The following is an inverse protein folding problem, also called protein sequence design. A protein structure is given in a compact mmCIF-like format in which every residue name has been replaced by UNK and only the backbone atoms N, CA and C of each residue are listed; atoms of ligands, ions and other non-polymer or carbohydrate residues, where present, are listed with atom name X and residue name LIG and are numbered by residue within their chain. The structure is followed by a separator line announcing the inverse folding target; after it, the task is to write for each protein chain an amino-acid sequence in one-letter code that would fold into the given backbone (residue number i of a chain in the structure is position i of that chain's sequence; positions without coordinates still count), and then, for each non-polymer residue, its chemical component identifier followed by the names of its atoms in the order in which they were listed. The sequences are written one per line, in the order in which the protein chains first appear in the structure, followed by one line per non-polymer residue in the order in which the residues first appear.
data_IF_277923056495
#
_entry.id   IF_277923056495
#
_cell.length_a   1.000
_cell.length_b   1.000
_cell.length_c   1.000
_cell.angle_alpha   90.00
_cell.angle_beta   90.00
_cell.angle_gamma   90.00
#
_symmetry.space_group_name_H-M   'P 1'
#
loop_
_entity.id
_entity.type
_entity.pdbx_description
1 polymer ?
#
# COMPACT_ATOMS: atom_id res chain seq x y z
N UNK A 1 -7.72 2.04 -6.15
CA UNK A 1 -8.33 1.54 -6.75
C UNK A 1 -8.87 0.52 -6.77
N UNK A 2 -10.26 0.44 -6.85
CA UNK A 2 -11.74 -0.41 -6.04
C UNK A 2 -11.96 -0.93 -6.92
N UNK A 3 -10.81 -1.22 -8.45
CA UNK A 3 -11.28 -2.28 -9.54
C UNK A 3 -10.34 -3.66 -9.10
N UNK A 4 -9.90 -3.43 -8.19
CA UNK A 4 -9.11 -5.24 -8.20
C UNK A 4 -9.47 -5.63 -7.00
N UNK A 5 -9.62 -6.79 -7.07
CA UNK A 5 -9.82 -7.71 -6.02
C UNK A 5 -8.92 -9.02 -5.86
N UNK A 6 -8.77 -8.68 -4.63
CA UNK A 6 -7.32 -9.22 -4.40
C UNK A 6 -7.54 -10.30 -2.86
N UNK A 7 -7.25 -11.72 -2.88
CA UNK A 7 -7.75 -13.00 -2.28
C UNK A 7 -7.03 -13.75 -2.29
N UNK A 8 -6.65 -14.39 -1.05
CA UNK A 8 -5.79 -15.75 -0.99
C UNK A 8 -7.47 -16.95 -1.50
N UNK A 9 -6.85 -17.91 -1.87
CA UNK A 9 -7.53 -19.24 -2.32
C UNK A 9 -6.88 -20.27 -2.24
N UNK A 10 -7.82 -21.15 -2.27
CA UNK A 10 -6.81 -22.47 -1.93
C UNK A 10 -7.53 -23.64 -3.35
N UNK A 11 -6.61 -24.27 -4.22
CA UNK A 11 -6.97 -24.84 -5.43
C UNK A 11 -5.92 -26.36 -5.02
N UNK A 12 -6.54 -27.39 -5.66
CA UNK A 12 -5.49 -28.52 -5.50
C UNK A 12 -4.52 -28.50 -6.65
N UNK A 13 -3.22 -29.11 -6.05
CA UNK A 13 -2.05 -28.86 -7.15
C UNK A 13 -2.10 -29.77 -7.95
N UNK A 14 -2.20 -29.28 -9.45
CA UNK A 14 -2.76 -30.08 -10.78
C UNK A 14 -2.03 -28.96 -11.63
N UNK A 15 -1.28 -29.68 -13.01
CA UNK A 15 -1.41 -29.26 -13.82
C UNK A 15 -2.06 -27.63 -13.97
N UNK A 16 -0.97 -26.25 -14.76
CA UNK A 16 -1.30 -25.08 -14.59
C UNK A 16 -2.46 -24.82 -15.05
N UNK A 17 -3.01 -25.52 -16.22
CA UNK A 17 -3.76 -25.32 -16.80
C UNK A 17 -5.35 -25.61 -16.35
N UNK A 18 -4.90 -26.76 -15.43
CA UNK A 18 -6.31 -27.43 -14.87
C UNK A 18 -6.52 -26.47 -13.11
N UNK A 19 -5.33 -25.70 -12.93
CA UNK A 19 -5.31 -24.87 -11.72
C UNK A 19 -5.99 -23.78 -12.09
N UNK A 20 -5.93 -23.03 -13.63
CA UNK A 20 -6.40 -21.87 -14.16
C UNK A 20 -7.90 -21.57 -14.00
N UNK A 21 -8.32 -22.99 -14.42
CA UNK A 21 -9.79 -23.77 -14.47
C UNK A 21 -10.00 -23.60 -12.90
N UNK A 22 -9.70 -24.26 -11.81
CA UNK A 22 -10.15 -24.52 -10.68
C UNK A 22 -10.30 -22.94 -9.95
N UNK A 23 -9.07 -22.22 -10.02
CA UNK A 23 -9.08 -20.92 -9.51
C UNK A 23 -10.33 -20.22 -10.21
N UNK A 24 -10.75 -20.30 -11.43
CA UNK A 24 -11.84 -19.69 -11.92
C UNK A 24 -12.84 -19.94 -11.37
N UNK A 25 -13.23 -21.30 -11.10
CA UNK A 25 -14.61 -21.69 -10.25
C UNK A 25 -14.59 -21.07 -8.92
N UNK A 26 -13.63 -21.20 -8.01
CA UNK A 26 -13.40 -20.66 -6.63
C UNK A 26 -13.48 -19.36 -6.81
N UNK A 27 -13.50 -18.40 -7.82
CA UNK A 27 -13.47 -16.83 -7.84
C UNK A 27 -14.67 -16.67 -8.03
N UNK A 28 -15.38 -17.38 -9.25
CA UNK A 28 -17.48 -16.61 -9.46
C UNK A 28 -18.11 -16.87 -7.69
N UNK A 29 -17.27 -17.66 -7.08
CA UNK A 29 -18.29 -17.47 -5.66
C UNK A 29 -17.70 -15.98 -4.64
N UNK A 30 -17.24 -15.61 -5.25
CA UNK A 30 -17.10 -14.41 -4.01
C UNK A 30 -16.90 -13.05 -5.31
N UNK A 31 -16.51 -13.00 -6.73
CA UNK A 31 -16.10 -11.60 -7.65
C UNK A 31 -18.08 -11.62 -7.59
N UNK A 32 -18.24 -10.40 -7.74
CA UNK A 32 -19.25 -9.68 -7.38
C UNK A 32 -20.16 -9.48 -9.36
N UNK A 33 -19.55 -9.84 -10.14
CA UNK A 33 -19.45 -9.58 -11.46
C UNK A 33 -19.25 -11.10 -12.45
N UNK A 34 -19.77 -10.73 -13.78
CA UNK A 34 -19.80 -12.41 -14.73
C UNK A 34 -18.33 -12.33 -14.61
N UNK A 35 -18.04 -13.71 -14.10
CA UNK A 35 -16.83 -14.25 -14.97
C UNK A 35 -15.46 -14.11 -15.88
N UNK A 36 -17.40 -13.83 -17.04
CA UNK A 36 -16.29 -13.50 -18.40
C UNK A 36 -16.11 -11.95 -18.56
N UNK A 37 -16.32 -10.79 -17.55
CA UNK A 37 -15.94 -9.54 -17.77
C UNK A 37 -15.05 -9.11 -16.93
N UNK A 38 -14.29 -10.44 -16.58
CA UNK A 38 -12.98 -10.22 -15.42
C UNK A 38 -11.76 -10.43 -16.16
N UNK A 39 -10.87 -9.59 -15.68
CA UNK A 39 -9.39 -10.53 -16.03
C UNK A 39 -8.83 -11.13 -14.68
N UNK A 40 -8.83 -12.42 -14.96
CA UNK A 40 -8.09 -13.10 -13.41
C UNK A 40 -6.83 -13.57 -13.70
N UNK A 41 -6.00 -13.75 -12.80
CA UNK A 41 -4.84 -13.94 -12.58
C UNK A 41 -4.33 -14.13 -11.14
N UNK A 42 -3.27 -15.58 -11.66
CA UNK A 42 -2.80 -16.00 -9.93
C UNK A 42 -1.32 -15.98 -9.81
N UNK A 43 -1.14 -16.36 -8.73
CA UNK A 43 0.38 -16.32 -8.18
C UNK A 43 -0.24 -17.69 -7.22
N UNK A 44 1.21 -18.66 -6.96
CA UNK A 44 0.76 -20.02 -5.91
C UNK A 44 2.06 -19.04 -4.79
N UNK A 45 1.22 -19.00 -3.27
CA UNK A 45 2.17 -18.30 -2.23
C UNK A 45 3.01 -19.50 -1.72
N UNK A 46 3.41 -20.67 -1.97
CA UNK A 46 4.04 -21.55 -1.88
C UNK A 46 4.66 -21.73 -3.25
N UNK A 47 5.82 -22.02 -3.43
CA UNK A 47 6.55 -22.76 -4.68
C UNK A 47 5.95 -24.33 -4.58
N UNK A 48 5.57 -24.37 -6.64
CA UNK A 48 4.76 -26.01 -6.54
C UNK A 48 5.65 -27.05 -6.72
N UNK A 49 6.86 -26.21 -6.73
CA UNK A 49 7.86 -27.99 -6.45
C UNK A 49 7.66 -28.23 -5.05
N UNK A 50 8.07 -27.45 -3.88
CA UNK A 50 7.21 -28.40 -2.41
C UNK A 50 5.84 -28.45 -2.46
N UNK A 51 4.82 -28.69 -3.25
CA UNK A 51 3.60 -29.23 -2.43
C UNK A 51 3.53 -30.63 -3.82
N UNK A 52 3.26 -31.57 -3.07
CA UNK A 52 2.40 -33.00 -3.99
C UNK A 52 1.23 -32.61 -4.64
N UNK A 53 1.53 -33.70 -5.41
CA UNK A 53 0.15 -33.71 -6.66
C UNK A 53 -1.37 -33.86 -5.88
N UNK A 54 -2.23 -33.38 -6.12
CA UNK A 54 -3.12 -33.43 -5.20
C UNK A 54 -3.27 -32.91 -3.55
N UNK A 55 -2.39 -32.38 -3.38
CA UNK A 55 -2.30 -31.34 -1.87
C UNK A 55 -2.86 -29.90 -2.54
N UNK A 56 -3.40 -29.23 -1.29
CA UNK A 56 -3.38 -27.99 -1.27
C UNK A 56 -2.50 -27.02 -1.45
N UNK A 57 -2.53 -25.98 -1.94
CA UNK A 57 -2.00 -25.11 -3.11
C UNK A 57 -2.31 -23.46 -2.22
N UNK A 58 -2.32 -22.84 -1.94
CA UNK A 58 -2.41 -21.79 -1.36
C UNK A 58 -1.96 -20.75 -2.36
N UNK A 59 -2.92 -19.82 -3.05
CA UNK A 59 -2.74 -18.88 -4.37
C UNK A 59 -3.71 -17.90 -3.93
N UNK A 60 -2.80 -16.47 -4.57
CA UNK A 60 -3.25 -14.95 -4.73
C UNK A 60 -3.67 -15.03 -5.67
N UNK A 61 -5.23 -15.15 -5.67
CA UNK A 61 -6.16 -14.20 -6.59
C UNK A 61 -5.93 -12.77 -6.74
N UNK A 62 -5.69 -12.52 -8.19
CA UNK A 62 -6.05 -11.10 -8.75
C UNK A 62 -7.40 -11.30 -9.93
N UNK A 63 -7.92 -10.19 -9.41
CA UNK A 63 -9.14 -10.03 -10.41
C UNK A 63 -9.80 -8.80 -10.73
N UNK A 64 -9.81 -8.49 -11.80
CA UNK A 64 -9.92 -7.11 -12.53
C UNK A 64 -11.25 -6.91 -13.18
N UNK A 65 -11.56 -5.80 -13.67
CA UNK A 65 -13.29 -5.80 -14.30
C UNK A 65 -12.01 -5.34 -15.80
N UNK A 66 -12.48 -6.13 -17.05
CA UNK A 66 -11.77 -6.08 -18.40
C UNK A 66 -11.85 -4.67 -18.51
N UNK A 67 -12.87 -3.66 -18.47
CA UNK A 67 -13.14 -2.65 -18.81
C UNK A 67 -11.84 -1.83 -18.09
N UNK A 68 -11.74 -1.76 -16.52
CA UNK A 68 -10.26 -1.05 -16.01
C UNK A 68 -8.97 -1.45 -16.93
N UNK A 69 -8.99 -2.87 -16.87
CA UNK A 69 -7.78 -3.16 -17.79
C UNK A 69 -7.75 -2.26 -19.14
N UNK A 70 -8.72 -2.45 -19.96
CA UNK A 70 -8.36 -2.06 -21.62
C UNK A 70 -8.36 -0.59 -20.97
N UNK A 71 -8.81 0.30 -20.15
CA UNK A 71 -8.66 1.52 -20.29
C UNK A 71 -7.38 2.02 -19.73
N UNK A 72 -6.44 1.03 -19.00
CA UNK A 72 -5.50 1.64 -18.85
C UNK A 72 -4.22 0.94 -20.12
N UNK A 73 -4.29 -0.04 -20.64
CA UNK A 73 -3.89 -0.33 -21.57
C UNK A 73 -3.94 0.83 -22.79
N UNK A 74 -5.04 1.18 -23.29
CA UNK A 74 -5.58 2.55 -24.32
C UNK A 74 -4.38 3.10 -23.85
N UNK A 75 -4.79 4.04 -22.35
CA UNK A 75 -3.78 4.74 -22.31
C UNK A 75 -2.41 4.86 -22.66
N UNK A 76 -1.49 4.00 -22.42
CA UNK A 76 -0.47 3.21 -22.76
C UNK A 76 0.28 3.38 -23.98
N UNK A 77 -0.77 2.33 -24.81
CA UNK A 77 -0.64 2.33 -26.15
C UNK A 77 -1.31 4.09 -26.91
N UNK A 78 -2.00 4.46 -26.43
CA UNK A 78 -2.24 5.77 -27.09
C UNK A 78 -0.58 7.16 -26.75
N UNK A 79 -0.24 6.81 -26.08
CA UNK A 79 1.21 7.30 -25.08
C UNK A 79 2.32 6.32 -26.16
N UNK A 80 2.44 5.41 -26.76
CA UNK A 80 3.33 5.12 -27.53
C UNK A 80 4.11 4.26 -26.74
N UNK A 81 3.51 3.51 -25.78
CA UNK A 81 4.03 2.76 -24.94
C UNK A 81 3.67 1.62 -24.88
N UNK A 82 4.33 0.51 -25.26
CA UNK A 82 4.15 -0.71 -25.00
C UNK A 82 4.34 -1.51 -23.75
N UNK A 83 2.81 -1.60 -23.03
CA UNK A 83 2.77 -2.67 -21.67
C UNK A 83 3.22 -3.85 -22.21
N UNK A 84 4.13 -4.58 -21.30
CA UNK A 84 4.70 -5.41 -21.15
C UNK A 84 4.36 -6.41 -19.47
N UNK A 85 4.24 -5.64 -18.25
CA UNK A 85 3.17 -6.49 -17.41
C UNK A 85 2.40 -5.51 -16.92
N UNK A 86 1.00 -5.72 -16.31
CA UNK A 86 0.40 -5.13 -15.60
C UNK A 86 -0.34 -5.56 -13.98
N UNK A 87 0.86 -5.11 -13.38
CA UNK A 87 0.70 -5.25 -12.27
C UNK A 87 -0.46 -4.72 -11.21
N UNK A 88 -0.53 -5.35 -9.85
CA UNK A 88 -1.29 -4.59 -8.55
C UNK A 88 -1.09 -3.88 -7.64
N UNK A 89 -1.68 -2.58 -7.66
CA UNK A 89 -0.68 -1.67 -6.56
C UNK A 89 0.25 -1.78 -5.80
N UNK A 90 -0.27 -2.72 -4.50
CA UNK A 90 -0.24 -3.48 -3.71
C UNK A 90 0.99 -4.23 -3.69
N UNK A 91 1.24 -4.95 -4.43
CA UNK A 91 2.47 -6.20 -4.32
C UNK A 91 3.75 -4.85 -5.16
N UNK A 92 3.13 -4.09 -6.31
CA UNK A 92 4.20 -3.64 -6.82
C UNK A 92 4.82 -2.45 -5.97
N UNK A 93 4.61 -2.04 -4.88
CA UNK A 93 5.06 -1.55 -4.01
C UNK A 93 6.14 -2.17 -2.94
N UNK A 94 6.02 -3.89 -3.30
CA UNK A 94 6.90 -4.74 -2.77
C UNK A 94 8.09 -4.84 -2.69
N UNK A 95 8.78 -4.92 -4.47
CA UNK A 95 9.83 -5.12 -4.91
C UNK A 95 10.94 -4.63 -4.18
N UNK A 96 10.63 -2.61 -3.61
CA UNK A 96 11.97 -2.42 -3.38
C UNK A 96 12.05 -2.72 -2.19
N UNK A 97 11.32 -3.34 -1.46
CA UNK A 97 11.52 -4.44 0.12
C UNK A 97 11.87 -5.66 -0.32
N UNK A 98 11.76 -6.24 -1.22
CA UNK A 98 12.02 -7.83 -1.36
C UNK A 98 13.29 -8.20 -0.75
N UNK A 99 14.52 -8.04 -1.15
CA UNK A 99 15.61 -8.20 -0.38
C UNK A 99 15.47 -8.04 1.13
N UNK A 100 14.91 -6.66 1.88
CA UNK A 100 15.18 -6.26 2.98
C UNK A 100 13.93 -7.36 3.52
N UNK A 101 13.11 -8.21 3.03
CA UNK A 101 12.00 -9.03 3.53
C UNK A 101 12.36 -10.09 3.61
N UNK A 102 13.82 -10.87 2.60
CA UNK A 102 13.88 -11.87 2.26
C UNK A 102 14.81 -12.41 3.39
N UNK A 103 15.53 -11.30 4.00
CA UNK A 103 17.06 -11.51 5.01
C UNK A 103 16.10 -12.22 6.41
N UNK A 104 14.52 -11.76 6.87
CA UNK A 104 14.01 -12.60 7.94
C UNK A 104 12.81 -13.38 7.45
N UNK A 105 13.03 -14.53 7.10
CA UNK A 105 11.96 -15.43 6.12
C UNK A 105 10.50 -15.71 6.83
N UNK A 106 10.77 -15.49 8.33
CA UNK A 106 10.31 -16.53 9.29
C UNK A 106 9.01 -15.17 10.04
N UNK A 107 9.82 -13.91 10.05
CA UNK A 107 9.30 -12.77 10.82
C UNK A 107 7.88 -12.21 9.49
N UNK A 108 7.06 -12.01 10.75
CA UNK A 108 5.40 -10.95 10.01
C UNK A 108 5.77 -9.73 10.29
N UNK A 109 5.47 -9.08 8.84
CA UNK A 109 5.53 -7.94 8.61
C UNK A 109 4.50 -7.20 8.24
N UNK A 110 4.01 -5.61 8.44
CA UNK A 110 3.29 -4.85 7.79
C UNK A 110 3.34 -4.25 6.63
N UNK A 111 2.78 -3.72 6.06
CA UNK A 111 3.13 -3.13 4.68
C UNK A 111 1.87 -2.09 4.38
N UNK A 112 2.36 -1.07 4.79
CA UNK A 112 0.66 0.57 4.57
C UNK A 112 1.38 1.09 3.65
N UNK A 113 0.31 1.08 2.26
CA UNK A 113 0.72 2.18 1.44
C UNK A 113 -0.32 3.18 1.26
N UNK A 114 -0.24 4.10 2.13
CA UNK A 114 -0.97 5.24 2.25
C UNK A 114 -1.69 5.89 1.32
N UNK A 115 -1.99 6.20 -0.15
CA UNK A 115 -1.89 6.72 -1.36
C UNK A 115 -3.39 7.64 -0.93
N UNK A 116 -3.63 8.68 -2.13
CA UNK A 116 -4.52 9.52 -2.46
C UNK A 116 -5.76 9.26 -2.57
N UNK A 117 -6.14 7.78 -2.86
CA UNK A 117 -7.66 7.30 -2.90
C UNK A 117 -8.04 6.18 -2.16
N UNK A 118 -6.68 5.40 -1.83
CA UNK A 118 -6.89 4.37 -0.79
C UNK A 118 -5.44 3.95 -0.47
N UNK A 119 -6.18 3.21 0.95
CA UNK A 119 -4.95 2.62 1.76
C UNK A 119 -4.99 0.97 1.74
N UNK A 120 -3.73 0.61 1.08
CA UNK A 120 -3.91 -0.68 0.80
C UNK A 120 -2.66 -1.50 1.95
N UNK A 121 -2.92 -2.33 2.82
CA UNK A 121 -2.63 -3.23 3.33
C UNK A 121 -1.90 -4.84 3.11
N UNK A 122 -0.77 -4.86 3.14
CA UNK A 122 -0.52 -6.65 3.05
C UNK A 122 0.60 -6.85 3.89
N UNK A 123 -0.03 -8.00 4.74
CA UNK A 123 0.37 -8.85 5.36
C UNK A 123 1.32 -9.85 4.77
N UNK A 124 2.97 -9.89 5.69
CA UNK A 124 3.47 -10.89 4.56
C UNK A 124 4.30 -11.86 5.75
N UNK A 125 4.71 -13.29 5.18
CA UNK A 125 5.76 -13.61 6.26
C UNK A 125 7.50 -13.64 5.56
N UNK A 126 8.41 -13.06 5.93
CA UNK A 126 9.36 -12.64 4.93
C UNK A 126 8.93 -11.76 3.53
N UNK A 127 9.08 -12.29 2.48
CA UNK A 127 8.88 -11.78 1.70
C UNK A 127 7.30 -12.15 0.69
N UNK A 128 6.96 -13.24 1.17
CA UNK A 128 5.45 -13.95 0.89
C UNK A 128 4.64 -13.33 1.44
N UNK A 129 3.34 -12.60 0.54
CA UNK A 129 2.25 -11.91 0.93
C UNK A 129 1.40 -13.20 1.69
N UNK A 130 0.41 -13.03 3.01
CA UNK A 130 -0.52 -13.62 3.50
C UNK A 130 -1.70 -13.20 3.41
N UNK A 131 -2.02 -12.18 3.18
CA UNK A 131 -2.95 -11.37 2.87
C UNK A 131 -3.31 -9.79 2.95
N UNK A 132 -4.20 -9.45 2.17
CA UNK A 132 -4.58 -7.96 1.10
C UNK A 132 -5.55 -7.58 1.94
N UNK A 133 -5.32 -6.35 2.00
CA UNK A 133 -6.68 -5.84 2.13
C UNK A 133 -6.72 -4.14 2.00
N UNK A 134 -7.50 -3.61 1.34
CA UNK A 134 -7.75 -2.05 0.75
C UNK A 134 -8.88 -1.60 1.27
N UNK A 135 -8.62 -0.23 1.71
CA UNK A 135 -9.38 0.52 2.17
C UNK A 135 -9.74 1.64 1.79
N UNK A 136 -10.65 1.86 1.66
CA UNK A 136 -11.49 3.59 1.41
C UNK A 136 -10.52 4.78 1.63
N UNK A 137 -10.17 4.66 3.11
CA UNK A 137 -9.99 5.43 3.50
C UNK A 137 -8.32 6.05 2.91
N UNK A 138 -8.02 7.06 2.79
CA UNK A 138 -6.87 7.87 2.13
C UNK A 138 -6.51 8.69 2.67
N UNK A 139 -5.57 9.40 1.78
CA UNK A 139 -4.68 10.80 2.02
C UNK A 139 -5.57 11.99 1.55
N UNK A 140 -6.74 11.66 0.82
CA UNK A 140 -7.37 12.50 0.03
C UNK A 140 -8.69 13.08 1.45
N UNK A 141 -9.14 11.72 2.06
CA UNK A 141 -9.81 12.10 3.49
C UNK A 141 -9.79 12.92 4.27
N UNK A 142 -7.86 13.47 4.49
CA UNK A 142 -7.35 14.20 5.26
C UNK A 142 -7.45 15.47 4.70
N UNK A 143 -7.42 15.89 3.58
CA UNK A 143 -7.11 16.95 2.41
C UNK A 143 -8.73 17.45 3.10
N UNK A 144 -9.35 16.70 2.75
CA UNK A 144 -10.93 16.79 2.53
C UNK A 144 -11.62 17.48 4.45
N UNK A 145 -10.95 16.70 5.14
CA UNK A 145 -11.19 17.23 6.68
C UNK A 145 -10.66 18.99 6.72
N UNK A 146 -9.63 19.32 5.99
CA UNK A 146 -8.86 20.27 6.15
C UNK A 146 -9.17 21.17 5.62
N UNK A 147 -9.79 21.29 3.96
CA UNK A 147 -10.86 21.89 3.26
C UNK A 147 -12.05 22.56 3.97
N UNK A 148 -13.11 21.22 4.45
CA UNK A 148 -13.97 21.67 5.19
C UNK A 148 -13.65 22.38 6.46
N UNK A 149 -12.54 22.14 7.15
CA UNK A 149 -12.48 22.66 8.70
C UNK A 149 -12.11 24.23 8.30
N UNK A 150 -11.43 24.60 7.35
CA UNK A 150 -10.47 26.00 6.67
C UNK A 150 -11.87 26.94 6.05
N UNK A 151 -12.87 26.08 5.15
CA UNK A 151 -13.09 26.74 3.86
C UNK A 151 -12.42 26.46 2.95
N UNK A 152 -11.58 25.87 2.73
CA UNK A 152 -10.65 25.86 1.36
C UNK A 152 -11.13 25.02 0.19
N UNK A 153 -10.57 25.24 -1.37
CA UNK A 153 -10.44 24.27 -1.91
C UNK A 153 -9.14 23.32 -1.63
N UNK A 154 -10.09 22.17 -2.48
CA UNK A 154 -9.41 20.99 -2.29
C UNK A 154 -7.43 20.61 -2.54
N UNK A 155 -7.13 21.88 -3.47
CA UNK A 155 -5.50 22.01 -3.96
C UNK A 155 -4.84 22.84 -2.72
N UNK A 156 -5.87 23.69 -2.56
CA UNK A 156 -5.16 25.10 -1.19
C UNK A 156 -5.48 23.94 0.14
N UNK A 157 -6.16 22.98 0.34
CA UNK A 157 -6.33 22.55 1.38
C UNK A 157 -5.22 20.95 1.72
N UNK A 158 -5.04 20.17 0.77
CA UNK A 158 -3.53 19.67 -0.35
C UNK A 158 -2.33 20.21 0.19
N UNK A 159 -1.55 21.28 -0.11
CA UNK A 159 -0.72 22.34 0.04
C UNK A 159 -1.20 22.51 1.44
N UNK A 160 -1.51 22.78 2.29
CA UNK A 160 -2.09 23.03 3.78
C UNK A 160 -1.53 21.81 4.85
N UNK A 161 -1.79 20.50 4.25
CA UNK A 161 -1.37 18.82 4.20
C UNK A 161 0.01 19.13 4.52
N UNK A 162 0.52 19.24 3.40
CA UNK A 162 1.81 18.97 2.86
C UNK A 162 2.57 19.48 3.63
N UNK A 163 2.36 21.26 3.91
CA UNK A 163 2.94 21.96 4.44
C UNK A 163 2.93 21.52 6.28
N UNK A 164 1.78 21.51 7.06
CA UNK A 164 1.54 21.77 8.35
C UNK A 164 0.84 20.47 8.88
N UNK A 165 0.76 19.50 8.16
CA UNK A 165 0.10 18.60 8.41
C UNK A 165 0.98 17.83 9.71
N UNK A 166 -0.13 17.26 10.79
CA UNK A 166 0.77 16.52 11.86
C UNK A 166 -0.58 15.47 12.42
N UNK A 167 0.05 14.18 12.81
CA UNK A 167 -0.81 12.88 12.75
C UNK A 167 -0.87 12.89 14.49
N UNK A 168 0.58 13.77 15.05
CA UNK A 168 0.44 13.72 16.40
C UNK A 168 0.42 15.21 16.90
N UNK A 169 -0.10 15.86 17.95
CA UNK A 169 0.28 17.41 18.35
C UNK A 169 1.60 17.14 18.66
N UNK A 170 2.43 18.22 18.04
CA UNK A 170 3.41 18.77 18.31
C UNK A 170 4.20 18.75 19.68
N UNK A 171 5.40 18.76 20.25
CA UNK A 171 5.87 18.94 21.50
C UNK A 171 6.06 20.53 22.20
N UNK A 172 6.23 20.96 23.31
CA UNK A 172 6.66 22.41 23.46
C UNK A 172 7.79 23.15 22.81
N UNK A 173 8.71 21.74 22.28
CA UNK A 173 10.05 22.09 22.13
C UNK A 173 9.51 22.64 20.62
N UNK A 174 9.03 21.64 20.00
CA UNK A 174 7.92 22.06 18.29
C UNK A 174 7.65 23.03 17.99
N UNK A 175 6.93 23.41 18.88
CA UNK A 175 5.90 24.80 19.14
C UNK A 175 6.79 26.09 19.01
N UNK A 176 8.14 25.92 19.63
CA UNK A 176 8.90 26.95 19.99
C UNK A 176 9.87 27.10 19.10
N UNK A 177 9.91 26.27 18.25
CA UNK A 177 10.77 26.12 16.66
C UNK A 177 10.01 26.46 15.61
N UNK A 178 8.91 26.80 15.83
CA UNK A 178 7.80 27.45 14.70
C UNK A 178 7.98 28.78 15.19
N UNK A 179 8.50 29.81 13.69
CA UNK A 179 8.49 30.95 13.24
C UNK A 179 6.79 31.43 13.25
N UNK A 180 6.76 32.56 13.80
CA UNK A 180 4.97 33.16 14.10
C UNK A 180 4.98 34.20 12.90
N UNK A 181 4.37 33.25 11.45
CA UNK A 181 4.01 34.13 10.33
C UNK A 181 2.48 34.03 10.70
N UNK A 182 1.80 35.16 10.12
CA UNK A 182 0.42 35.36 10.23
C UNK A 182 -0.31 34.29 8.86
N UNK A 183 0.05 33.45 8.79
CA UNK A 183 -0.42 32.35 7.88
C UNK A 183 -0.83 31.12 8.58
N UNK A 184 0.66 30.86 9.60
CA UNK A 184 0.72 29.82 10.58
C UNK A 184 -0.11 29.92 11.58
N UNK A 185 -0.62 31.73 11.93
CA UNK A 185 -1.63 31.36 13.21
C UNK A 185 -2.83 30.52 12.66
N UNK A 186 -2.99 31.28 11.38
CA UNK A 186 -4.14 29.96 10.76
C UNK A 186 -4.60 28.99 10.83
N UNK A 187 -3.15 28.54 10.30
CA UNK A 187 -2.75 26.88 10.21
C UNK A 187 -1.37 26.09 11.14
N UNK A 188 -2.03 26.72 12.48
CA UNK A 188 -1.13 25.95 13.14
C UNK A 188 -1.15 24.71 13.42
N UNK A 189 -0.52 23.76 13.63
CA UNK A 189 -0.34 22.36 13.82
C UNK A 189 -0.95 22.07 14.85
N UNK A 190 -2.03 22.47 15.96
CA UNK A 190 -3.21 22.16 16.68
C UNK A 190 -4.42 22.05 16.22
N UNK A 191 -4.03 23.01 15.19
CA UNK A 191 -5.80 23.36 14.43
C UNK A 191 -6.08 22.24 13.56
N UNK A 192 -4.86 21.61 12.45
CA UNK A 192 -4.96 20.80 11.72
C UNK A 192 -5.13 19.72 12.08
N UNK A 193 -4.15 19.20 13.46
CA UNK A 193 -4.42 18.42 14.07
C UNK A 193 -5.44 18.13 14.47
N UNK A 194 -6.75 19.21 15.00
CA UNK A 194 -8.05 18.85 15.50
C UNK A 194 -8.83 18.58 13.95
N UNK A 195 -8.73 18.94 13.48
CA UNK A 195 -9.36 19.05 11.99
C UNK A 195 -9.42 17.18 11.46
N UNK A 196 -8.19 16.70 11.09
CA UNK A 196 -7.97 15.48 10.78
C UNK A 196 -7.93 14.95 11.76
N UNK A 197 -7.78 14.77 12.99
CA UNK A 197 -8.35 13.97 14.28
C UNK A 197 -9.52 12.85 13.84
N UNK A 198 -10.05 13.32 13.30
CA UNK A 198 -11.65 12.36 13.07
C UNK A 198 -10.88 10.95 12.40
N UNK A 199 -10.28 11.59 11.09
CA UNK A 199 -9.82 10.86 9.68
C UNK A 199 -8.58 9.57 10.21
N UNK A 200 -7.50 10.44 11.67
CA UNK A 200 -6.59 9.46 12.32
C UNK A 200 -7.26 8.48 12.77
N UNK A 201 -8.51 8.82 13.52
CA UNK A 201 -9.37 7.81 14.52
C UNK A 201 -9.71 6.63 13.82
N UNK A 202 -10.45 7.31 12.63
CA UNK A 202 -10.78 6.20 11.68
C UNK A 202 -10.32 5.71 10.70
N UNK A 203 -8.82 5.89 10.78
CA UNK A 203 -7.72 5.15 10.03
C UNK A 203 -7.00 4.02 11.22
N UNK A 204 -6.66 4.12 12.12
CA UNK A 204 -6.55 3.54 13.49
C UNK A 204 -7.41 2.53 13.38
N UNK A 205 -8.83 2.92 13.77
CA UNK A 205 -9.62 2.10 13.92
C UNK A 205 -9.60 0.36 12.99
N UNK A 206 -9.77 1.40 11.43
CA UNK A 206 -9.59 0.28 10.71
C UNK A 206 -8.54 -0.56 10.41
N UNK A 207 -7.29 -0.14 10.77
CA UNK A 207 -6.26 -1.31 10.70
C UNK A 207 -6.35 -1.84 11.68
N UNK A 208 -6.72 -1.65 12.83
CA UNK A 208 -6.98 -2.45 14.09
C UNK A 208 -7.51 -3.84 13.53
N UNK A 209 -9.04 -3.08 13.12
CA UNK A 209 -9.81 -4.27 12.73
C UNK A 209 -9.74 -5.43 11.61
N UNK A 210 -8.46 -4.42 10.57
CA UNK A 210 -7.72 -5.45 9.74
C UNK A 210 -7.03 -6.42 10.37
N UNK A 211 -6.05 -5.83 11.15
CA UNK A 211 -5.07 -6.66 12.02
C UNK A 211 -5.70 -7.84 12.61
N UNK A 212 -6.76 -7.86 13.47
CA UNK A 212 -7.62 -8.32 14.34
C UNK A 212 -8.04 -9.53 13.54
N UNK A 213 -8.56 -9.31 12.05
CA UNK A 213 -8.90 -10.29 10.78
C UNK A 213 -7.88 -10.97 10.20
N UNK A 214 -6.98 -10.51 10.42
CA UNK A 214 -5.59 -11.16 9.77
C UNK A 214 -5.40 -12.50 10.86
N UNK A 215 -5.25 -11.96 12.12
CA UNK A 215 -4.69 -12.30 13.22
C UNK A 215 -5.81 -14.03 13.45
N UNK A 216 -6.82 -13.70 13.16
CA UNK A 216 -8.18 -14.77 13.44
C UNK A 216 -8.29 -15.48 11.96
N UNK A 217 -8.06 -15.02 10.94
CA UNK A 217 -8.02 -16.45 9.42
C UNK A 217 -6.77 -16.71 9.63
N UNK A 218 -5.70 -16.56 9.98
CA UNK A 218 -4.35 -16.70 9.76
C UNK A 218 -3.84 -17.72 10.53
N UNK A 219 -4.50 -17.52 11.91
CA UNK A 219 -3.82 -18.55 12.81
C UNK A 219 -2.64 -17.43 12.83
N UNK A 220 -1.76 -16.48 13.18
CA UNK A 220 -0.70 -15.58 12.44
C UNK A 220 -0.07 -15.22 13.80
N UNK A 221 1.26 -15.13 14.02
CA UNK A 221 1.57 -14.05 15.03
C UNK A 221 1.62 -12.54 14.42
N UNK A 222 0.81 -12.08 15.27
CA UNK A 222 1.18 -10.33 15.07
C UNK A 222 2.37 -9.44 14.13
N UNK A 223 2.36 -8.82 13.32
CA UNK A 223 3.18 -8.22 12.86
C UNK A 223 3.98 -7.55 14.37
N UNK A 224 5.47 -7.61 13.81
CA UNK A 224 6.34 -6.95 14.86
C UNK A 224 6.85 -5.69 14.24
N UNK A 225 7.41 -5.56 12.89
CA UNK A 225 7.62 -4.37 12.09
C UNK A 225 6.57 -3.79 10.85
N UNK A 226 6.33 -2.67 10.57
CA UNK A 226 5.51 -2.42 9.48
C UNK A 226 6.82 -0.93 8.74
N UNK A 227 6.18 -1.03 7.58
CA UNK A 227 6.21 -0.24 6.19
C UNK A 227 5.57 0.66 6.13
N UNK A 228 6.00 1.93 5.68
CA UNK A 228 4.79 2.80 5.27
C UNK A 228 4.88 3.53 3.84
N UNK A 229 4.43 3.20 2.65
CA UNK A 229 4.80 3.81 1.59
C UNK A 229 3.51 4.97 1.13
N UNK A 230 3.45 4.75 0.14
CA UNK A 230 2.58 6.48 -0.07
C UNK A 230 2.89 7.83 0.40
N UNK A 231 1.89 8.89 -0.58
CA UNK A 231 2.15 10.45 0.45
C UNK A 231 1.85 10.53 1.52
N UNK A 232 0.41 9.55 1.82
CA UNK A 232 -0.14 9.89 3.15
C UNK A 232 0.67 9.26 4.49
N UNK A 233 1.74 8.33 4.16
CA UNK A 233 2.67 7.86 5.00
C UNK A 233 3.82 9.27 5.35
N UNK A 234 3.53 10.70 5.19
CA UNK A 234 4.55 11.57 5.01
C UNK A 234 3.83 12.14 5.73
N UNK A 235 2.97 12.16 6.35
CA UNK A 235 2.60 13.05 7.39
C UNK A 235 3.10 12.89 8.84
N UNK A 236 3.39 14.06 8.92
CA UNK A 236 4.73 14.03 10.29
C UNK A 236 3.93 13.50 11.39
N UNK A 237 4.47 12.61 11.94
CA UNK A 237 3.64 11.85 13.66
C UNK A 237 3.33 11.08 12.94
N UNK A 238 2.78 10.33 11.72
CA UNK A 238 1.86 9.40 12.00
C UNK A 238 2.67 7.74 12.13
N UNK A 239 3.87 7.64 11.93
CA UNK A 239 4.86 6.36 12.05
C UNK A 239 4.77 6.46 13.62
N UNK A 240 4.64 6.98 14.51
CA UNK A 240 4.80 7.45 15.70
C UNK A 240 3.45 6.50 16.16
N UNK A 241 2.13 7.57 15.96
CA UNK A 241 0.54 7.64 16.15
C UNK A 241 0.57 5.90 15.78
N UNK A 242 0.86 5.26 14.51
CA UNK A 242 0.44 4.15 14.31
C UNK A 242 1.61 3.04 15.25
N UNK A 243 2.61 3.50 15.86
CA UNK A 243 3.24 2.15 16.94
C UNK A 243 2.45 2.07 18.05
N UNK A 244 1.93 3.22 18.41
CA UNK A 244 1.95 3.73 19.74
C UNK A 244 0.59 3.06 19.92
N UNK A 245 -0.65 3.29 18.52
CA UNK A 245 -1.93 2.92 18.59
C UNK A 245 -1.80 1.18 18.26
N UNK A 246 -1.09 0.37 17.37
CA UNK A 246 -0.90 -0.82 16.56
C UNK A 246 -0.46 -1.52 17.75
N UNK A 247 0.74 -0.93 18.43
CA UNK A 247 2.10 -2.11 19.15
C UNK A 247 2.95 -2.59 17.82
N UNK A 248 2.37 -2.39 16.35
CA UNK A 248 3.91 -2.32 15.50
C UNK A 248 4.55 -1.40 15.26
N UNK A 249 5.74 -1.77 14.87
CA UNK A 249 7.01 -0.55 14.93
C UNK A 249 6.79 -0.45 13.51
N UNK A 250 6.60 1.25 12.87
CA UNK A 250 6.50 1.21 11.92
C UNK A 250 7.42 2.74 11.67
N UNK A 251 7.85 2.05 10.32
CA UNK A 251 9.01 2.97 9.97
C UNK A 251 8.89 3.66 8.10
N UNK A 252 8.54 4.43 7.72
CA UNK A 252 8.67 4.99 6.58
C UNK A 252 10.12 4.23 5.46
N UNK A 253 9.43 3.74 4.22
CA UNK A 253 10.45 2.64 3.31
C UNK A 253 11.35 3.79 2.61
N UNK A 254 12.34 3.70 2.85
CA UNK A 254 13.25 4.35 1.40
C UNK A 254 13.76 3.46 0.22
N UNK A 255 12.84 3.32 -0.65
CA UNK A 255 12.85 2.39 -1.90
C UNK A 255 14.06 2.47 -2.61
N UNK A 256 14.99 3.89 -2.54
CA UNK A 256 16.50 3.56 -3.38
C UNK A 256 17.09 2.80 -3.04
N UNK A 257 16.99 2.20 -1.90
CA UNK A 257 18.19 1.19 -1.63
C UNK A 257 17.92 -0.14 -2.15
N UNK A 258 16.92 -0.19 -3.02
CA UNK A 258 16.94 -1.39 -3.88
C UNK A 258 17.86 -1.28 -5.00
N UNK A 259 18.18 0.28 -5.66
CA UNK A 259 19.16 0.73 -6.88
C UNK A 259 20.03 1.52 -6.13
N UNK A 260 21.06 1.28 -7.69
CA UNK A 260 21.87 1.99 -7.26
C UNK A 260 21.48 3.96 -7.72
N UNK A 261 22.23 4.63 -6.96
CA UNK A 261 21.71 5.89 -7.12
C UNK A 261 23.06 6.87 -7.75
N UNK A 262 23.02 7.68 -8.82
CA UNK A 262 24.22 8.57 -9.14
C UNK A 262 23.85 9.84 -7.97
N UNK A 263 24.90 9.68 -7.07
CA UNK A 263 25.10 11.22 -5.71
C UNK A 263 25.25 12.43 -6.45
N UNK A 264 26.01 12.36 -7.54
CA UNK A 264 25.46 13.89 -8.74
C UNK A 264 24.77 14.28 -9.37
N UNK A 265 23.98 13.54 -9.59
CA UNK A 265 22.74 13.74 -10.17
C UNK A 265 21.36 14.42 -9.39
N UNK A 266 21.46 13.21 -7.98
CA UNK A 266 20.46 13.07 -7.23
C UNK A 266 20.78 13.62 -5.98
N UNK A 267 20.22 14.31 -5.01
CA UNK A 267 20.81 14.66 -3.66
C UNK A 267 19.74 13.64 -2.79
N UNK A 268 20.40 13.11 -1.65
CA UNK A 268 20.24 12.13 -0.59
C UNK A 268 18.76 12.49 -0.47
N UNK A 269 19.14 13.85 0.64
CA UNK A 269 17.73 14.48 1.68
C UNK A 269 16.39 14.56 0.55
N UNK A 270 16.66 14.88 -0.77
CA UNK A 270 15.26 14.95 -1.18
C UNK A 270 14.84 13.48 -2.31
N UNK A 271 15.66 12.41 -2.07
CA UNK A 271 15.41 11.05 -2.39
C UNK A 271 14.30 10.61 -1.82
N UNK A 272 15.14 10.20 -0.24
CA UNK A 272 14.28 10.61 0.82
C UNK A 272 12.94 10.98 1.42
N UNK A 273 13.08 11.92 1.16
CA UNK A 273 11.87 12.87 0.87
C UNK A 273 10.84 12.12 0.56
N UNK A 274 11.00 12.11 -1.25
CA UNK A 274 9.84 11.90 -1.53
C UNK A 274 9.56 10.04 -2.25
N UNK A 275 10.95 9.48 -1.29
CA UNK A 275 10.85 8.25 -1.38
C UNK A 275 9.55 7.24 -1.42
N UNK A 276 8.86 7.21 -0.26
CA UNK A 276 7.42 6.47 -0.06
C UNK A 276 6.59 6.78 -1.16
N UNK A 277 6.57 7.88 -1.80
CA UNK A 277 5.60 8.25 -2.94
C UNK A 277 5.80 7.74 -4.10
N UNK A 278 7.04 7.06 -4.80
CA UNK A 278 7.95 6.51 -5.39
C UNK A 278 7.87 5.46 -5.06
N UNK A 279 7.88 4.74 -4.55
CA UNK A 279 7.89 2.93 -4.49
C UNK A 279 7.30 1.98 -4.69
N UNK A 280 5.82 2.48 -5.58
CA UNK A 280 5.02 1.69 -6.37
C UNK A 280 5.53 1.43 -7.45
N UNK A 281 6.27 3.16 -8.21
CA UNK A 281 7.08 3.19 -9.27
C UNK A 281 8.22 2.71 -9.24
N UNK A 282 8.89 2.55 -8.81
CA UNK A 282 9.86 2.12 -8.72
C UNK A 282 9.76 0.60 -8.67
N UNK A 283 9.11 -0.07 -7.75
CA UNK A 283 9.05 -1.16 -7.93
C UNK A 283 8.44 -2.06 -9.56
N UNK A 284 7.31 -1.21 -9.66
CA UNK A 284 6.97 -1.38 -11.41
C UNK A 284 8.45 -1.66 -12.56
N UNK A 285 9.48 -0.37 -12.19
CA UNK A 285 10.11 -0.28 -12.46
C UNK A 285 11.29 -1.31 -12.49
N UNK A 286 11.49 -2.03 -11.62
CA UNK A 286 12.21 -3.25 -10.95
C UNK A 286 11.37 -4.64 -12.08
N UNK A 287 10.37 -4.56 -11.66
CA UNK A 287 9.61 -5.86 -12.10
C UNK A 287 9.88 -5.84 -13.39
N UNK A 288 10.06 -4.70 -14.40
CA UNK A 288 10.13 -4.50 -15.67
C UNK A 288 11.44 -4.90 -16.14
N UNK A 289 12.07 -5.06 -15.48
CA UNK A 289 13.55 -5.98 -15.53
C UNK A 289 13.79 -7.05 -15.52
N UNK A 290 13.16 -7.42 -14.77
CA UNK A 290 12.94 -9.55 -14.52
C UNK A 290 12.95 -9.95 -15.67
N UNK A 291 13.35 -11.02 -15.92
CA UNK A 291 12.84 -12.33 -17.33
C UNK A 291 11.69 -12.45 -16.80
N UNK A 292 10.43 -11.86 -17.74
CA UNK A 292 9.53 -12.14 -17.97
C UNK A 292 9.07 -14.19 -18.39
N UNK A 293 8.40 -14.80 -17.46
CA UNK A 293 8.71 -16.55 -17.43
C UNK A 293 7.25 -16.70 -17.89
#
# INVERSE_FOLDING_TARGET
NLAVILRPSQVPKMPLKEMEEAVRWEAERYIPFPIDEVVLDFAPLTPLSEVQEGEQVQVMVAAARQEAVAGVLEALRGAGLVPVVLDVKPFAGLYPLEARLAEEPDRVFLVLDIGAESTSLVLLRGDKPLAVRVLTLSGKDFTEAIARSFNLDLLAAEEVKRTYGMATLPTEDEELLLDFDAERERYSPGRIYDAIRPVLVELTQELRRSLEFFRIQLEEASPEMGYLLGGGSKLRGLASLLTDTLGVNFEPVNPWEAVAVDPKRFESEQLQEIGPEFAVALGLALRGVEPLD
#
